data_IF_628247554605
#
_entry.id   IF_628247554605
#
_cell.length_a   1.000
_cell.length_b   1.000
_cell.length_c   1.000
_cell.angle_alpha   90.00
_cell.angle_beta   90.00
_cell.angle_gamma   90.00
#
_symmetry.space_group_name_H-M   'P 1'
#
loop_
_entity.id
_entity.type
_entity.pdbx_description
1 polymer ?
#
# COMPACT_ATOMS: atom_id res chain seq x y z
N UNK A 1 -30.98 -9.83 14.49
CA UNK A 1 -29.29 -9.55 14.79
C UNK A 1 -28.99 -8.49 14.77
N UNK A 2 -28.63 -7.95 15.86
CA UNK A 2 -27.68 -6.69 15.94
C UNK A 2 -26.27 -6.81 15.15
N UNK A 3 -26.60 -6.71 13.79
CA UNK A 3 -24.89 -6.81 13.43
C UNK A 3 -24.47 -5.46 13.90
N UNK A 4 -23.57 -5.89 14.61
CA UNK A 4 -22.29 -5.18 15.52
C UNK A 4 -21.71 -4.18 14.51
N UNK A 5 -21.91 -3.15 14.20
CA UNK A 5 -20.66 -2.38 13.03
C UNK A 5 -19.02 -2.97 13.45
N UNK A 6 -18.57 -3.10 12.52
CA UNK A 6 -17.20 -3.70 12.72
C UNK A 6 -16.62 -2.27 13.00
N UNK A 7 -15.41 -2.20 14.07
CA UNK A 7 -14.54 -1.13 14.07
C UNK A 7 -13.54 -1.18 13.10
N UNK A 8 -13.16 0.16 12.49
CA UNK A 8 -12.10 0.12 11.09
C UNK A 8 -11.86 1.62 11.43
N UNK A 9 -10.24 1.39 11.83
CA UNK A 9 -9.45 2.24 11.90
C UNK A 9 -8.47 2.93 10.36
N UNK A 10 -8.20 3.89 10.72
CA UNK A 10 -6.92 4.76 9.78
C UNK A 10 -6.15 4.88 10.79
N UNK A 11 -5.04 5.94 10.13
CA UNK A 11 -3.85 6.05 11.08
C UNK A 11 -2.13 6.24 10.19
N UNK A 12 -2.68 6.77 8.66
CA UNK A 12 -1.79 7.39 7.62
C UNK A 12 -1.37 8.47 7.84
N UNK A 13 0.16 8.82 8.84
CA UNK A 13 0.16 10.36 8.81
C UNK A 13 0.12 11.03 7.82
N UNK A 14 0.44 12.48 7.83
CA UNK A 14 0.41 13.08 6.58
C UNK A 14 1.86 12.44 5.82
N UNK A 15 1.62 12.75 4.26
CA UNK A 15 2.74 13.13 3.63
C UNK A 15 3.70 13.55 3.94
N UNK A 16 5.13 13.23 3.82
CA UNK A 16 6.62 13.78 4.09
C UNK A 16 7.15 13.88 2.42
N UNK A 17 7.86 14.44 2.29
CA UNK A 17 8.46 15.12 1.11
C UNK A 17 10.26 14.19 1.24
N UNK A 18 10.70 13.41 0.83
CA UNK A 18 12.46 13.08 0.93
C UNK A 18 12.42 13.03 -0.75
N UNK A 19 13.74 14.13 -1.13
CA UNK A 19 14.40 14.14 -2.30
C UNK A 19 14.74 12.81 -2.79
N UNK A 20 15.76 12.20 -2.09
CA UNK A 20 16.38 11.07 -2.60
C UNK A 20 15.44 9.67 -3.12
N UNK A 21 14.17 9.95 -2.77
CA UNK A 21 13.13 9.13 -3.56
C UNK A 21 13.08 9.12 -4.85
N UNK A 22 13.38 8.12 -5.65
CA UNK A 22 13.41 8.31 -7.44
C UNK A 22 11.72 8.74 -7.64
N UNK A 23 11.40 9.40 -8.20
CA UNK A 23 10.21 9.66 -9.07
C UNK A 23 10.20 8.97 -10.50
N UNK A 24 9.15 8.26 -10.59
CA UNK A 24 8.89 7.40 -12.16
C UNK A 24 8.94 7.89 -12.56
N UNK A 25 8.51 9.18 -13.01
CA UNK A 25 8.34 10.05 -14.60
C UNK A 25 10.08 10.62 -14.69
N UNK A 26 10.85 10.93 -13.59
CA UNK A 26 12.09 11.07 -13.86
C UNK A 26 13.03 9.50 -14.28
N UNK A 27 12.41 8.40 -14.01
CA UNK A 27 13.13 7.24 -14.34
C UNK A 27 12.37 6.61 -15.77
N UNK A 28 11.86 7.31 -16.04
CA UNK A 28 11.22 7.14 -17.52
C UNK A 28 11.76 8.31 -18.35
N UNK A 29 12.47 9.65 -18.07
CA UNK A 29 12.64 10.37 -19.19
C UNK A 29 13.17 9.90 -20.28
N UNK A 30 12.37 10.42 -21.24
CA UNK A 30 12.61 10.42 -22.52
C UNK A 30 12.67 8.91 -23.32
N UNK A 31 11.88 8.10 -22.48
CA UNK A 31 11.45 6.72 -23.13
C UNK A 31 9.96 6.65 -23.28
N UNK A 32 9.74 6.35 -24.38
CA UNK A 32 8.37 5.99 -25.30
C UNK A 32 7.92 4.56 -24.33
N UNK A 33 6.36 4.68 -23.43
CA UNK A 33 6.15 3.48 -22.86
C UNK A 33 4.72 2.82 -23.37
N UNK A 34 4.49 1.69 -23.54
CA UNK A 34 3.29 1.60 -24.23
C UNK A 34 2.13 1.45 -23.03
N UNK A 35 0.94 2.21 -23.47
CA UNK A 35 -0.02 2.72 -23.04
C UNK A 35 -0.24 1.47 -21.79
N UNK A 36 -0.57 1.28 -20.55
CA UNK A 36 -1.30 0.62 -19.57
C UNK A 36 -2.41 -0.63 -20.10
N UNK A 37 -2.50 -1.33 -19.88
CA UNK A 37 -3.70 -2.76 -20.58
C UNK A 37 -4.89 -2.00 -19.84
N UNK A 38 -6.12 -2.20 -20.50
CA UNK A 38 -7.13 -1.07 -20.69
C UNK A 38 -8.11 -1.78 -19.16
N UNK A 39 -7.57 -2.70 -18.43
CA UNK A 39 -7.92 -3.92 -17.08
C UNK A 39 -7.04 -4.81 -16.64
N UNK A 40 -6.48 -4.67 -15.33
CA UNK A 40 -6.30 -5.69 -14.91
C UNK A 40 -6.54 -5.62 -13.40
N UNK A 41 -6.92 -7.43 -13.13
CA UNK A 41 -7.24 -7.98 -11.65
C UNK A 41 -6.17 -9.13 -10.99
N UNK A 42 -5.61 -8.66 -10.19
CA UNK A 42 -4.74 -9.55 -9.59
C UNK A 42 -5.11 -10.38 -8.63
N UNK A 43 -6.64 -10.04 -7.65
CA UNK A 43 -7.08 -10.83 -6.84
C UNK A 43 -8.31 -11.69 -7.71
N UNK A 44 -8.42 -12.28 -9.30
CA UNK A 44 -9.30 -12.75 -9.37
C UNK A 44 -8.44 -14.46 -9.03
N UNK A 45 -9.85 -15.01 -7.95
CA UNK A 45 -8.92 -16.57 -7.56
C UNK A 45 -8.77 -16.85 -6.09
N UNK A 46 -8.61 -15.16 -5.47
CA UNK A 46 -8.05 -15.20 -4.54
C UNK A 46 -9.13 -15.08 -3.25
N UNK A 47 -9.15 -15.34 -2.12
CA UNK A 47 -10.73 -15.57 -0.79
C UNK A 47 -11.20 -14.30 -0.90
N UNK A 48 -12.26 -14.15 -0.40
CA UNK A 48 -12.87 -13.01 -0.68
C UNK A 48 -12.27 -12.30 0.81
N UNK A 49 -12.46 -13.20 1.88
CA UNK A 49 -11.27 -12.61 3.22
C UNK A 49 -9.97 -12.34 3.22
N UNK A 50 -9.57 -11.71 3.31
CA UNK A 50 -8.35 -10.91 3.17
C UNK A 50 -7.76 -11.10 4.40
N UNK A 51 -8.33 -10.59 5.64
CA UNK A 51 -7.75 -10.91 6.71
C UNK A 51 -7.77 -9.20 7.76
N UNK A 52 -8.49 -9.01 8.70
CA UNK A 52 -8.22 -7.68 9.12
C UNK A 52 -6.82 -6.85 9.14
N UNK A 53 -5.94 -7.81 9.75
CA UNK A 53 -4.73 -7.24 10.23
C UNK A 53 -4.49 -6.44 10.74
N UNK A 54 -5.24 -6.69 11.90
CA UNK A 54 -5.57 -5.68 12.84
C UNK A 54 -6.07 -4.14 13.09
N UNK A 55 -5.99 -3.84 11.83
CA UNK A 55 -6.74 -2.89 11.57
C UNK A 55 -8.09 -1.90 11.72
N UNK A 56 -8.72 -2.78 12.20
CA UNK A 56 -9.76 -2.78 13.24
C UNK A 56 -10.06 -2.14 14.68
N UNK A 57 -8.30 -2.79 14.98
CA UNK A 57 -7.91 -2.08 16.64
C UNK A 57 -6.81 -1.30 16.70
N UNK A 58 -6.18 -1.23 15.57
CA UNK A 58 -4.91 -0.38 15.60
C UNK A 58 -4.70 0.54 14.05
N UNK A 59 -4.20 1.73 14.07
CA UNK A 59 -4.38 2.67 13.51
C UNK A 59 -2.89 2.49 12.36
N UNK A 60 -2.97 0.93 12.00
CA UNK A 60 -1.49 0.12 11.43
C UNK A 60 -1.87 0.04 9.99
N UNK A 61 -2.86 0.96 9.37
CA UNK A 61 -2.77 0.39 7.80
C UNK A 61 -2.04 0.36 6.52
N UNK A 62 -0.93 1.53 6.98
CA UNK A 62 0.34 1.59 6.35
C UNK A 62 1.41 0.48 6.37
N UNK A 63 1.13 -0.62 7.59
CA UNK A 63 1.70 -1.86 7.98
C UNK A 63 0.80 -2.74 7.40
N UNK A 64 -0.58 -2.78 7.83
CA UNK A 64 -1.93 -3.77 7.18
C UNK A 64 -1.62 -3.74 5.46
N UNK A 65 -1.23 -2.61 5.02
CA UNK A 65 -1.53 -2.24 3.36
C UNK A 65 -0.03 -2.80 2.88
N UNK A 66 0.89 -3.16 3.40
CA UNK A 66 1.95 -4.17 3.03
C UNK A 66 1.95 -5.55 3.27
N UNK A 67 0.95 -6.30 3.85
CA UNK A 67 1.14 -7.86 4.10
C UNK A 67 -0.25 -7.83 2.95
N UNK A 68 -1.07 -6.99 2.99
CA UNK A 68 -2.43 -7.23 1.90
C UNK A 68 -1.04 -7.36 -0.07
N UNK A 69 -0.37 -6.75 -0.26
CA UNK A 69 0.30 -6.67 -1.03
C UNK A 69 1.18 -7.71 -1.28
N UNK A 70 1.91 -8.42 0.05
CA UNK A 70 2.57 -9.90 -0.25
C UNK A 70 1.07 -10.72 -0.55
N UNK A 71 0.14 -10.78 0.46
CA UNK A 71 -0.84 -12.00 -0.27
C UNK A 71 -1.19 -11.66 -1.52
N UNK A 72 -1.11 -10.87 -2.20
CA UNK A 72 -1.27 -10.40 -3.93
C UNK A 72 -0.01 -10.90 -4.71
N UNK A 73 0.68 -10.65 -3.93
CA UNK A 73 1.75 -11.06 -4.65
C UNK A 73 2.02 -12.72 -4.92
N UNK A 74 1.88 -13.01 -3.59
CA UNK A 74 2.24 -14.43 -3.12
C UNK A 74 1.23 -15.40 -4.28
N UNK A 75 0.26 -15.09 -4.13
CA UNK A 75 -1.56 -15.84 -4.65
C UNK A 75 -0.92 -15.67 -6.29
N UNK A 76 -0.66 -14.45 -6.57
CA UNK A 76 -0.47 -14.60 -8.38
C UNK A 76 1.03 -15.11 -8.78
N UNK A 77 2.00 -14.98 -8.01
CA UNK A 77 3.20 -15.52 -8.71
C UNK A 77 3.74 -16.82 -8.34
N UNK A 78 2.97 -17.52 -7.50
CA UNK A 78 3.39 -18.37 -6.66
C UNK A 78 1.85 -19.60 -6.67
N UNK A 79 0.99 -19.34 -6.91
CA UNK A 79 -0.68 -19.62 -6.70
C UNK A 79 -0.56 -20.22 -5.56
N UNK A 80 -0.01 -19.80 -4.50
CA UNK A 80 -0.44 -19.79 -2.99
C UNK A 80 -0.32 -18.62 -2.33
N UNK A 81 -1.94 -18.25 -2.06
CA UNK A 81 -1.79 -16.88 -1.16
C UNK A 81 -0.25 -17.33 0.64
N UNK A 82 0.28 -16.29 0.73
CA UNK A 82 0.89 -16.20 2.22
C UNK A 82 0.20 -14.84 3.33
N UNK A 83 -0.68 -15.09 4.02
CA UNK A 83 -1.07 -14.75 5.15
C UNK A 83 -0.03 -14.12 6.13
N UNK A 84 0.11 -13.58 6.74
CA UNK A 84 0.94 -13.15 7.96
C UNK A 84 0.05 -12.89 9.22
N UNK A 85 0.05 -13.80 10.59
CA UNK A 85 -0.19 -13.46 11.79
C UNK A 85 0.07 -12.41 11.83
N UNK A 86 -1.21 -12.18 12.68
CA UNK A 86 -1.41 -10.62 13.47
C UNK A 86 -0.33 -10.46 13.98
N UNK A 87 0.14 -11.05 14.96
CA UNK A 87 1.41 -10.49 15.58
C UNK A 87 2.84 -9.67 14.74
N UNK A 88 2.71 -10.57 13.56
CA UNK A 88 3.75 -9.66 12.53
C UNK A 88 3.65 -8.63 11.98
N UNK A 89 1.99 -8.35 11.63
CA UNK A 89 1.53 -6.62 11.51
C UNK A 89 1.92 -5.62 12.80
N UNK A 90 1.07 -6.33 13.82
CA UNK A 90 2.04 -5.60 15.17
C UNK A 90 3.32 -4.82 15.41
N UNK A 91 4.21 -6.08 14.74
CA UNK A 91 5.49 -5.76 15.59
C UNK A 91 6.26 -5.02 14.14
N UNK A 92 5.56 -5.16 12.64
CA UNK A 92 5.75 -3.77 11.63
C UNK A 92 5.40 -2.72 12.35
N UNK A 93 4.49 -2.36 12.48
CA UNK A 93 3.84 -1.19 13.62
C UNK A 93 4.84 -0.90 14.94
N UNK A 94 5.19 -1.51 15.53
CA UNK A 94 5.98 -1.31 16.52
C UNK A 94 7.13 -0.78 15.96
N UNK A 95 8.20 -1.52 14.96
CA UNK A 95 9.22 -1.24 14.55
C UNK A 95 9.74 -0.05 13.51
N UNK A 96 8.29 -0.14 12.42
CA UNK A 96 8.36 0.83 12.04
C UNK A 96 7.67 2.21 11.85
N UNK A 97 6.74 2.14 12.69
CA UNK A 97 5.97 3.26 13.34
C UNK A 97 6.26 3.71 14.62
N UNK A 98 6.46 2.92 15.60
CA UNK A 98 6.72 3.14 16.84
C UNK A 98 5.63 3.17 17.68
N UNK A 99 4.87 2.33 17.45
CA UNK A 99 3.29 1.75 18.63
C UNK A 99 4.12 1.25 19.53
N UNK A 100 3.53 1.60 21.01
CA UNK A 100 3.95 0.81 22.11
C UNK A 100 2.75 0.72 23.02
N UNK A 101 2.32 -1.29 22.90
CA UNK A 101 1.37 -1.82 23.02
C UNK A 101 0.83 -1.38 24.32
N UNK A 102 1.73 -1.14 25.30
CA UNK A 102 1.74 -1.12 26.79
C UNK A 102 1.23 0.26 26.69
N UNK A 103 0.83 1.58 26.63
CA UNK A 103 0.07 2.23 25.94
C UNK A 103 -1.42 2.10 25.54
N UNK A 104 -1.68 1.13 24.71
CA UNK A 104 -2.91 1.12 24.71
C UNK A 104 -3.32 2.00 23.43
N UNK A 105 -4.66 1.80 22.82
CA UNK A 105 -5.04 2.44 22.07
C UNK A 105 -5.03 2.25 19.99
N UNK A 106 -5.05 3.40 19.70
CA UNK A 106 -4.56 2.99 17.96
C UNK A 106 -3.76 2.90 17.66
N UNK A 107 -2.77 3.56 18.45
CA UNK A 107 -1.01 4.32 18.37
C UNK A 107 -0.64 5.28 17.36
N UNK A 108 0.32 6.04 17.25
CA UNK A 108 0.88 6.71 16.77
C UNK A 108 0.52 7.39 15.10
N UNK A 109 -0.26 5.94 14.62
CA UNK A 109 -0.10 6.02 12.85
C UNK A 109 1.54 5.86 12.08
N UNK A 110 1.47 5.64 10.83
CA UNK A 110 2.30 5.59 10.26
C UNK A 110 2.62 6.15 9.13
N UNK A 111 3.78 6.67 8.69
CA UNK A 111 3.84 7.50 7.60
C UNK A 111 4.72 6.91 6.43
N UNK A 112 4.13 6.80 5.34
CA UNK A 112 4.32 5.59 4.21
C UNK A 112 5.93 5.66 3.59
N UNK A 113 6.44 6.75 3.62
CA UNK A 113 7.73 6.55 3.51
C UNK A 113 8.48 6.06 3.86
N UNK A 114 8.34 6.21 5.71
CA UNK A 114 9.31 5.89 6.31
C UNK A 114 9.05 4.28 6.77
N UNK A 115 7.76 3.80 6.42
CA UNK A 115 7.19 2.22 6.30
C UNK A 115 8.37 1.82 5.78
N UNK A 116 7.89 2.70 3.80
CA UNK A 116 9.02 2.01 3.23
C UNK A 116 10.11 1.98 3.06
N UNK A 117 10.90 2.45 3.75
CA UNK A 117 12.40 2.46 4.02
C UNK A 117 12.84 1.71 4.67
N UNK A 118 11.82 2.07 5.89
CA UNK A 118 11.93 0.43 6.98
C UNK A 118 12.04 -0.66 6.22
N UNK A 119 11.12 -1.20 5.70
CA UNK A 119 11.13 -2.79 4.49
C UNK A 119 12.09 -2.91 3.31
N UNK A 120 12.88 -1.34 3.12
CA UNK A 120 13.77 -1.40 2.21
C UNK A 120 15.14 -1.92 2.63
N UNK A 121 15.23 -1.69 4.39
CA UNK A 121 16.58 -1.48 4.70
C UNK A 121 16.49 -2.78 6.30
N UNK A 122 15.26 -3.11 6.70
CA UNK A 122 15.32 -3.51 7.72
C UNK A 122 14.47 -4.82 7.57
N UNK A 123 13.44 -4.89 6.80
CA UNK A 123 12.15 -6.05 5.85
C UNK A 123 10.92 -5.99 6.74
N UNK A 124 9.74 -6.28 6.76
CA UNK A 124 9.17 -6.60 7.57
C UNK A 124 9.28 -7.93 8.35
N UNK A 125 8.63 -8.08 9.57
CA UNK A 125 8.57 -9.16 10.20
C UNK A 125 8.06 -10.15 9.33
N UNK A 126 8.52 -11.93 9.28
CA UNK A 126 8.00 -12.47 8.70
C UNK A 126 8.06 -13.71 8.88
N UNK A 127 7.07 -15.09 8.74
CA UNK A 127 6.99 -16.36 9.55
C UNK A 127 6.23 -15.90 10.81
N UNK A 128 6.49 -17.11 11.61
CA UNK A 128 5.35 -17.27 13.21
C UNK A 128 6.55 -16.33 14.09
N UNK A 129 5.99 -15.06 14.42
CA UNK A 129 6.49 -13.86 15.16
C UNK A 129 7.99 -13.50 14.76
N UNK A 130 7.78 -13.30 13.52
CA UNK A 130 9.02 -12.52 12.72
C UNK A 130 10.26 -13.44 12.58
N UNK A 131 10.51 -14.75 12.41
CA UNK A 131 11.40 -15.40 13.10
C UNK A 131 12.53 -15.15 11.88
N UNK A 132 11.77 -14.38 10.43
CA UNK A 132 12.50 -14.11 8.94
C UNK A 132 12.33 -12.39 8.82
N UNK A 133 12.96 -11.91 7.47
CA UNK A 133 12.67 -10.84 7.30
C UNK A 133 12.18 -10.65 5.52
N UNK A 134 11.03 -9.84 5.60
CA UNK A 134 10.82 -9.84 3.95
C UNK A 134 11.30 -8.12 3.55
N UNK A 135 11.88 -8.07 3.36
CA UNK A 135 12.64 -6.84 2.28
C UNK A 135 12.38 -6.44 0.92
N UNK A 136 11.54 -5.31 0.48
CA UNK A 136 11.39 -4.60 -0.56
C UNK A 136 12.96 -4.38 -1.31
N UNK A 137 12.98 -4.60 -2.50
CA UNK A 137 13.95 -4.45 -3.17
C UNK A 137 14.49 -2.69 -3.58
N UNK A 138 13.49 -2.33 -3.91
CA UNK A 138 12.89 -0.68 -3.87
C UNK A 138 11.38 -0.46 -4.35
N UNK A 139 11.36 1.17 -4.47
CA UNK A 139 10.11 1.45 -4.47
C UNK A 139 10.87 2.83 -4.77
N UNK A 140 9.62 3.72 -6.34
CA UNK A 140 9.66 4.63 -6.67
C UNK A 140 8.39 5.57 -6.36
N UNK A 141 8.29 7.28 -6.03
CA UNK A 141 6.79 7.69 -6.01
C UNK A 141 6.38 7.56 -7.13
N UNK A 142 5.26 7.43 -7.52
CA UNK A 142 4.15 8.21 -8.79
C UNK A 142 3.00 9.33 -8.65
N UNK A 143 3.25 9.78 -9.16
CA UNK A 143 2.34 11.42 -9.29
C UNK A 143 1.05 10.72 -9.47
N UNK A 144 0.06 10.80 -8.48
CA UNK A 144 -1.30 10.46 -8.45
C UNK A 144 -1.66 11.20 -9.75
N UNK A 145 -1.73 12.28 -9.79
CA UNK A 145 -2.33 12.87 -11.18
C UNK A 145 -2.14 12.26 -12.53
N UNK A 146 -1.16 11.46 -12.68
CA UNK A 146 -0.76 10.89 -14.12
C UNK A 146 -1.06 9.42 -13.44
N UNK A 147 -2.86 8.97 -13.95
CA UNK A 147 -3.46 7.92 -13.93
C UNK A 147 -3.10 6.57 -14.99
N UNK A 148 -2.22 7.38 -15.87
CA UNK A 148 -2.08 6.04 -16.52
C UNK A 148 -0.59 5.85 -16.00
N UNK A 149 0.59 5.99 -15.50
CA UNK A 149 1.21 5.90 -14.47
C UNK A 149 1.07 5.14 -12.90
N UNK A 150 0.03 5.50 -12.76
CA UNK A 150 -0.52 4.73 -11.64
C UNK A 150 -0.99 3.31 -11.68
N UNK A 151 -1.43 3.06 -13.12
CA UNK A 151 -2.22 1.74 -13.86
C UNK A 151 -1.24 1.22 -14.20
N UNK A 152 -0.32 1.77 -15.10
CA UNK A 152 1.25 1.10 -15.25
C UNK A 152 1.74 0.59 -13.62
N UNK A 153 1.76 1.37 -13.20
CA UNK A 153 2.59 0.43 -11.95
C UNK A 153 1.65 -0.44 -11.35
N UNK A 154 0.37 -0.79 -11.56
CA UNK A 154 -0.46 -1.46 -10.53
C UNK A 154 0.15 -2.90 -11.62
N UNK A 155 0.06 -2.54 -13.28
CA UNK A 155 0.03 -3.69 -13.60
C UNK A 155 1.84 -4.43 -13.44
N UNK A 156 2.62 -3.16 -13.01
CA UNK A 156 3.93 -3.89 -13.39
C UNK A 156 4.41 -4.03 -11.97
N UNK A 157 3.54 -3.95 -11.14
CA UNK A 157 4.40 -3.72 -9.35
C UNK A 157 3.23 -4.58 -8.69
N UNK A 158 2.69 -5.08 -9.75
CA UNK A 158 1.12 -5.88 -9.18
C UNK A 158 0.30 -5.52 -7.90
N UNK A 159 0.62 -4.56 -7.28
CA UNK A 159 -0.15 -3.30 -6.77
C UNK A 159 0.66 -1.80 -6.83
N UNK A 160 -0.21 -1.09 -6.83
CA UNK A 160 0.36 0.47 -6.60
C UNK A 160 -0.40 0.56 -4.83
N UNK A 161 0.82 0.98 -4.15
CA UNK A 161 0.89 1.13 -2.40
C UNK A 161 0.09 2.69 -2.55
N UNK A 162 -1.02 3.20 -1.57
CA UNK A 162 -1.54 4.53 -1.80
C UNK A 162 -1.39 5.09 -0.59
N UNK A 163 -1.87 6.04 0.03
CA UNK A 163 -2.05 7.02 0.71
C UNK A 163 -3.28 8.28 0.20
N UNK A 164 -4.45 8.41 0.84
CA UNK A 164 -5.38 9.26 0.95
C UNK A 164 -6.20 10.00 2.47
N UNK A 165 -6.40 11.17 1.80
CA UNK A 165 -7.57 11.79 2.81
C UNK A 165 -9.04 10.94 3.23
N UNK A 166 -9.40 9.98 4.14
CA UNK A 166 -10.85 10.20 3.95
C UNK A 166 -11.83 10.36 3.85
N UNK A 167 -12.55 11.31 3.58
CA UNK A 167 -13.91 11.61 3.87
C UNK A 167 -14.57 10.67 4.21
N UNK A 168 -15.38 11.48 5.20
CA UNK A 168 -16.52 10.63 6.47
C UNK A 168 -17.38 9.79 5.33
N UNK A 169 -17.88 10.42 4.42
CA UNK A 169 -18.75 9.61 3.46
C UNK A 169 -18.52 8.01 2.89
N UNK A 170 -17.48 7.81 2.96
CA UNK A 170 -16.92 6.44 2.74
C UNK A 170 -16.81 5.66 4.40
N UNK A 171 -16.65 6.34 5.18
CA UNK A 171 -16.83 5.80 6.60
C UNK A 171 -17.77 5.86 7.83
N UNK A 172 -19.11 5.89 7.64
CA UNK A 172 -20.22 6.37 8.15
C UNK A 172 -19.80 5.59 9.65
N UNK A 173 -20.92 6.59 10.31
CA UNK A 173 -21.10 6.43 11.57
C UNK A 173 -21.86 5.18 11.76
N UNK A 174 -21.90 4.48 12.60
CA UNK A 174 -23.02 3.19 12.58
C UNK A 174 -22.94 2.51 11.40
N UNK A 175 -22.25 2.13 10.31
CA UNK A 175 -22.30 1.73 9.60
C UNK A 175 -21.03 0.75 8.57
N UNK A 176 -21.40 -0.03 7.77
CA UNK A 176 -20.07 -0.35 6.45
C UNK A 176 -19.48 0.75 6.01
N UNK A 177 -18.25 0.60 5.14
CA UNK A 177 -18.34 1.96 3.90
C UNK A 177 -18.94 1.12 2.85
N UNK A 178 -19.22 2.11 2.16
CA UNK A 178 -19.56 1.40 0.57
C UNK A 178 -18.49 0.73 -0.04
N UNK A 179 -19.00 -0.66 -0.53
CA UNK A 179 -18.57 -1.54 -1.46
C UNK A 179 -17.93 -0.33 -2.60
N UNK A 180 -18.57 0.81 -3.24
CA UNK A 180 -17.89 1.50 -4.29
C UNK A 180 -17.75 3.19 -3.65
N UNK A 181 -16.51 3.83 -3.48
CA UNK A 181 -16.17 4.80 -3.35
C UNK A 181 -16.45 6.18 -4.29
N UNK A 182 -17.45 6.65 -4.08
CA UNK A 182 -17.46 7.73 -4.81
C UNK A 182 -17.47 9.03 -4.33
N UNK A 183 -16.95 10.29 -4.94
CA UNK A 183 -17.21 11.60 -4.51
C UNK A 183 -18.37 12.16 -3.78
N UNK A 184 -18.74 12.43 -2.60
CA UNK A 184 -20.16 13.10 -2.16
C UNK A 184 -19.47 14.15 -1.71
N UNK A 185 -20.18 15.23 -2.37
CA UNK A 185 -19.78 17.13 -2.23
C UNK A 185 -20.65 17.23 -1.19
N UNK A 186 -21.82 16.53 -0.76
CA UNK A 186 -22.48 17.21 0.32
C UNK A 186 -21.73 16.04 1.75
N UNK A 187 -20.71 15.24 2.06
CA UNK A 187 -20.18 14.67 2.69
C UNK A 187 -18.36 14.66 3.18
N UNK A 188 -17.89 15.75 2.05
CA UNK A 188 -16.47 15.60 2.26
C UNK A 188 -15.73 15.93 3.36
N UNK A 189 -16.11 15.69 4.37
CA UNK A 189 -15.56 16.29 5.77
C UNK A 189 -14.24 14.82 5.85
N UNK A 190 -12.96 15.50 6.17
CA UNK A 190 -11.80 14.43 6.12
C UNK A 190 -11.60 14.01 8.01
N UNK A 191 -11.65 13.00 7.98
CA UNK A 191 -11.86 12.55 9.26
C UNK A 191 -10.30 11.64 9.65
N UNK A 192 -9.34 11.56 8.95
CA UNK A 192 -8.66 11.25 8.91
C UNK A 192 -7.30 10.80 7.34
N UNK A 193 -6.27 9.75 7.67
CA UNK A 193 -5.59 9.44 6.54
C UNK A 193 -5.29 8.07 6.28
N UNK A 194 -5.32 7.54 5.41
CA UNK A 194 -5.65 5.81 5.45
C UNK A 194 -4.56 5.90 4.26
N UNK A 195 -3.56 4.17 4.60
CA UNK A 195 -2.79 3.25 3.49
C UNK A 195 -3.71 2.33 3.16
N UNK A 196 -3.41 1.72 1.91
CA UNK A 196 -4.43 0.81 1.30
C UNK A 196 -3.08 0.69 0.21
N UNK A 197 -3.43 -0.74 -0.59
CA UNK A 197 -3.09 -1.38 -1.95
C UNK A 197 -4.11 -1.03 -3.06
N UNK A 198 -3.84 -1.27 -4.39
CA UNK A 198 -4.60 -1.20 -5.35
C UNK A 198 -4.02 -2.06 -6.21
N UNK A 199 -4.82 -3.73 -6.15
CA UNK A 199 -4.30 -4.40 -7.26
C UNK A 199 -4.89 -4.92 -8.38
N UNK A 200 -5.35 -3.84 -9.20
CA UNK A 200 -6.37 -4.15 -10.13
C UNK A 200 -6.77 -2.62 -10.28
N UNK A 201 -7.65 -2.66 -11.56
CA UNK A 201 -8.13 -1.38 -12.43
C UNK A 201 -9.09 -1.89 -13.53
N UNK A 202 -10.19 -1.33 -13.66
CA UNK A 202 -10.53 -0.91 -14.75
C UNK A 202 -10.98 0.44 -15.66
N UNK A 203 -12.15 0.76 -16.15
CA UNK A 203 -12.09 1.83 -16.68
C UNK A 203 -13.06 2.81 -15.49
N UNK A 204 -14.01 2.53 -15.21
CA UNK A 204 -14.27 2.95 -13.71
C UNK A 204 -13.52 3.14 -12.76
N UNK A 205 -12.89 2.80 -12.49
CA UNK A 205 -11.93 2.93 -11.17
C UNK A 205 -10.85 1.69 -10.89
N UNK A 206 -10.10 1.84 -9.55
CA UNK A 206 -8.94 1.07 -8.94
C UNK A 206 -9.75 0.22 -7.93
N UNK A 207 -9.29 -1.28 -7.82
CA UNK A 207 -9.60 -1.98 -7.13
C UNK A 207 -8.80 -2.06 -5.97
N UNK A 208 -9.44 -2.06 -4.44
CA UNK A 208 -9.14 -1.48 -3.03
C UNK A 208 -8.83 -2.97 -2.57
N UNK A 209 -7.80 -3.47 -1.43
CA UNK A 209 -7.91 -4.09 -0.51
C UNK A 209 -7.63 -3.37 0.68
N UNK A 210 -8.80 -3.27 1.29
CA UNK A 210 -8.67 -2.58 2.86
C UNK A 210 -9.66 -3.20 3.73
N UNK A 211 -9.36 -3.45 4.97
CA UNK A 211 -10.12 -3.67 6.56
C UNK A 211 -10.41 -5.30 5.68
N UNK A 212 -9.60 -6.09 5.18
CA UNK A 212 -10.05 -7.65 4.74
C UNK A 212 -10.52 -7.98 3.93
N UNK A 213 -11.60 -6.99 2.60
CA UNK A 213 -11.82 -6.76 1.86
C UNK A 213 -11.24 -6.33 0.52
N UNK A 214 -12.45 -7.07 -0.38
CA UNK A 214 -12.34 -5.82 -1.74
C UNK A 214 -13.29 -4.46 -1.81
N UNK A 215 -12.77 -2.96 -2.49
CA UNK A 215 -13.42 -2.36 -2.24
C UNK A 215 -13.00 -1.65 -4.08
N UNK A 216 -14.49 -1.12 -4.46
CA UNK A 216 -13.95 -0.12 -5.85
C UNK A 216 -13.80 1.13 -5.37
N UNK A 217 -12.88 1.60 -6.16
CA UNK A 217 -12.31 3.32 -5.71
C UNK A 217 -12.44 4.07 -7.06
N UNK A 218 -13.48 5.22 -7.46
CA UNK A 218 -14.03 5.58 -8.45
C UNK A 218 -12.53 6.24 -8.92
N UNK A 219 -12.23 6.63 -10.31
CA UNK A 219 -10.91 7.20 -11.01
C UNK A 219 -11.26 8.88 -10.16
N UNK A 220 -12.78 9.86 -10.08
CA UNK A 220 -12.99 10.67 -9.24
C UNK A 220 -12.83 11.29 -8.12
N UNK A 221 -13.08 9.59 -7.31
CA UNK A 221 -12.63 9.54 -6.11
C UNK A 221 -11.09 10.01 -5.96
N UNK A 222 -10.01 8.76 -6.69
CA UNK A 222 -8.40 9.05 -6.90
C UNK A 222 -8.32 10.26 -6.71
N UNK A 223 -8.49 10.69 -7.79
CA UNK A 223 -8.15 12.15 -7.88
C UNK A 223 -8.43 13.02 -7.22
N UNK A 224 -9.17 13.13 -6.25
CA UNK A 224 -9.74 13.95 -5.29
C UNK A 224 -8.98 14.04 -4.34
N UNK A 225 -8.52 12.80 -3.48
CA UNK A 225 -8.60 12.40 -2.23
C UNK A 225 -6.98 11.96 -2.06
N UNK A 226 -6.61 11.15 -3.06
CA UNK A 226 -4.94 10.35 -3.10
C UNK A 226 -4.00 11.37 -3.17
N UNK A 227 -3.09 11.45 -2.68
CA UNK A 227 -2.07 12.21 -2.14
C UNK A 227 -0.71 11.77 -2.50
N UNK A 228 -0.61 10.59 -2.15
CA UNK A 228 0.80 9.62 -2.51
C UNK A 228 0.27 8.39 -3.14
N UNK A 229 1.72 8.09 -4.01
CA UNK A 229 1.36 6.86 -5.05
C UNK A 229 2.76 6.00 -4.71
N UNK A 230 2.88 4.85 -4.40
CA UNK A 230 4.47 3.98 -4.65
C UNK A 230 4.05 3.17 -5.35
N UNK A 231 5.03 2.79 -5.93
CA UNK A 231 5.10 1.19 -6.74
C UNK A 231 6.38 0.29 -6.23
N UNK A 232 6.38 -0.71 -5.70
CA UNK A 232 7.14 -1.21 -4.83
C UNK A 232 7.81 -2.51 -5.54
N UNK A 233 9.07 -2.33 -5.97
CA UNK A 233 9.97 -4.22 -6.60
C UNK A 233 9.98 -4.66 -5.51
N UNK A 234 9.66 -5.93 -5.34
CA UNK A 234 9.38 -7.18 -4.52
C UNK A 234 9.94 -8.51 -5.40
N UNK A 235 10.76 -9.12 -4.77
CA UNK A 235 11.40 -10.29 -4.93
C UNK A 235 10.14 -11.32 -5.25
N UNK A 236 8.97 -10.99 -4.61
CA UNK A 236 7.78 -12.17 -4.36
C UNK A 236 7.13 -11.98 -6.22
N UNK A 237 7.12 -10.69 -6.95
CA UNK A 237 6.90 -9.99 -7.73
C UNK A 237 7.01 -10.74 -9.34
N UNK A 238 8.74 -10.38 -8.98
CA UNK A 238 9.55 -10.21 -9.85
C UNK A 238 9.59 -11.41 -10.44
N UNK A 239 8.92 -10.99 -12.08
CA UNK A 239 8.99 -12.96 -13.03
C UNK A 239 10.77 -13.36 -13.22
N UNK A 240 10.23 -14.46 -14.12
CA UNK A 240 11.25 -15.02 -14.32
C UNK A 240 12.68 -14.63 -15.22
N UNK A 241 12.19 -13.08 -15.92
CA UNK A 241 13.09 -12.17 -16.59
C UNK A 241 13.28 -11.45 -15.90
N UNK A 242 13.25 -11.28 -14.38
CA UNK A 242 14.44 -10.03 -13.17
C UNK A 242 14.02 -8.95 -13.34
N UNK A 243 13.22 -8.17 -14.30
CA UNK A 243 12.84 -6.41 -14.37
C UNK A 243 11.95 -5.93 -13.63
N UNK A 244 12.20 -5.07 -13.11
CA UNK A 244 11.16 -4.29 -12.59
C UNK A 244 9.90 -3.50 -13.07
N UNK A 245 9.24 -2.84 -13.00
CA UNK A 245 8.03 -1.97 -14.02
C UNK A 245 9.15 -0.96 -14.83
N UNK A 246 9.83 -0.39 -14.42
CA UNK A 246 10.82 0.66 -15.21
C UNK A 246 11.59 -0.15 -16.10
N UNK A 247 11.54 -1.18 -16.22
CA UNK A 247 12.28 -1.98 -17.07
C UNK A 247 13.99 -2.17 -16.53
N UNK A 248 13.65 -1.78 -15.43
CA UNK A 248 15.08 -1.80 -14.76
C UNK A 248 15.34 -3.32 -14.22
N UNK A 249 16.78 -3.15 -13.93
CA UNK A 249 17.43 -4.76 -13.37
C UNK A 249 17.46 -4.60 -11.94
N UNK A 250 17.55 -6.00 -10.80
CA UNK A 250 17.47 -5.58 -9.38
C UNK A 250 18.94 -4.50 -9.17
N UNK A 251 20.03 -4.92 -10.00
CA UNK A 251 21.57 -4.25 -9.54
C UNK A 251 20.91 -2.45 -10.08
N UNK A 252 20.17 -2.01 -10.76
CA UNK A 252 20.32 -0.93 -11.25
C UNK A 252 19.02 -0.16 -9.88
N UNK A 253 18.25 -1.21 -10.01
CA UNK A 253 17.24 -0.31 -8.65
C UNK A 253 17.56 -0.21 -7.29
N UNK A 254 18.90 -1.73 -6.99
CA UNK A 254 19.69 -0.90 -6.25
C UNK A 254 20.80 0.06 -5.85
N UNK A 255 21.19 0.46 -7.26
CA UNK A 255 22.29 1.44 -7.46
C UNK A 255 21.06 2.56 -6.86
N UNK A 256 19.35 2.67 -7.40
CA UNK A 256 19.10 4.26 -7.37
C UNK A 256 18.57 4.21 -5.65
N UNK A 257 18.55 3.28 -5.19
CA UNK A 257 18.10 2.62 -3.35
C UNK A 257 19.41 3.12 -2.97
N UNK A 258 20.61 3.11 -2.79
CA UNK A 258 21.87 3.27 -2.27
C UNK A 258 21.43 4.44 -1.19
N UNK A 259 21.10 5.90 -1.43
CA UNK A 259 21.10 7.26 -0.75
C UNK A 259 19.47 6.91 0.70
N UNK A 260 19.25 6.08 0.07
CA UNK A 260 17.84 5.64 1.31
C UNK A 260 18.76 4.46 1.85
N UNK A 261 19.73 3.36 1.95
CA UNK A 261 20.13 2.53 2.61
C UNK A 261 21.35 2.89 3.35
N UNK A 262 21.52 4.01 2.97
CA UNK A 262 23.19 4.79 3.77
C UNK A 262 22.93 6.21 4.94
N UNK A 263 21.57 6.37 4.94
CA UNK A 263 20.60 7.27 5.60
C UNK A 263 19.84 6.75 6.69
N UNK A 264 20.29 6.29 8.12
CA UNK A 264 19.65 6.48 9.18
C UNK A 264 19.38 7.91 9.43
N UNK A 265 18.18 7.86 9.17
CA UNK A 265 17.67 9.63 10.00
C UNK A 265 17.97 9.63 11.42
N UNK A 266 18.57 10.11 11.82
CA UNK A 266 18.51 10.32 13.48
C UNK A 266 17.55 10.75 13.98
N UNK A 267 16.78 10.07 14.56
CA UNK A 267 15.58 10.50 15.12
C UNK A 267 16.12 11.47 16.06
N UNK A 268 15.63 12.68 16.41
CA UNK A 268 15.50 14.28 16.70
C UNK A 268 13.98 14.14 17.14
#
# INVERSE_FOLDING_TARGET
MSTQVKARKLGRNPRTYNPRIPHLSSLLAGKQLPPPPPSVNYTTGMPANFGMMLNDTLGDCTCAAVYHAIQVWSFKAQNKETTEPDKDVEQLYIQACGYNPKQGGEGPGGNEQHVLQYLLTKGAPFGPSGQSRHKILGFVEVDPRNIDDVKSTINDCGVAYIGFNVPQNIMPQGGDPPAVWTVDPSNSNIIGGHAVVLPGYDAEGAIVISWGQLYKMAWPFFSKFVDEVYGIADSTWVDAGGKTPAGMTVAQLEQLMQALKGGTAAVA
#
